data_IF_884165068496
#
_entry.id   IF_884165068496
#
_cell.length_a   1.000
_cell.length_b   1.000
_cell.length_c   1.000
_cell.angle_alpha   90.00
_cell.angle_beta   90.00
_cell.angle_gamma   90.00
#
_symmetry.space_group_name_H-M   'P 1'
#
loop_
_entity.id
_entity.type
_entity.pdbx_description
1 polymer ?
#
# COMPACT_ATOMS: atom_id res chain seq x y z
N UNK A 1 13.79 12.58 29.86
CA UNK A 1 13.65 12.61 28.50
C UNK A 1 14.81 12.18 28.06
N UNK A 2 16.08 12.15 28.73
CA UNK A 2 17.24 11.70 27.77
C UNK A 2 17.37 10.22 28.38
N UNK A 3 16.90 9.14 29.10
CA UNK A 3 16.61 7.99 29.56
C UNK A 3 15.63 7.42 28.22
N UNK A 4 14.92 7.66 27.20
CA UNK A 4 14.28 7.23 26.40
C UNK A 4 14.90 7.26 25.50
N UNK A 5 15.70 8.18 25.09
CA UNK A 5 16.59 8.53 23.37
C UNK A 5 17.43 7.07 24.09
N UNK A 6 18.23 7.06 24.77
CA UNK A 6 19.71 5.67 25.02
C UNK A 6 18.52 3.88 25.04
N UNK A 7 17.44 4.08 25.08
CA UNK A 7 16.52 2.98 25.10
C UNK A 7 16.56 2.55 23.47
N UNK A 8 15.91 3.70 22.88
CA UNK A 8 15.96 3.53 21.62
C UNK A 8 17.03 3.24 20.69
N UNK A 9 18.59 3.52 20.76
CA UNK A 9 19.64 3.26 20.32
C UNK A 9 19.87 2.20 20.74
N UNK A 10 19.77 1.74 21.50
CA UNK A 10 20.42 -0.04 21.95
C UNK A 10 18.94 -1.05 21.03
N UNK A 11 17.96 -0.56 21.06
CA UNK A 11 17.49 -1.22 19.65
C UNK A 11 17.83 -1.70 18.26
N UNK A 12 17.65 -0.42 17.95
CA UNK A 12 18.58 -0.38 16.41
C UNK A 12 20.14 -1.21 16.03
N UNK A 13 20.86 -1.20 17.54
CA UNK A 13 21.95 -1.71 17.49
C UNK A 13 21.94 -3.36 17.43
N UNK A 14 20.57 -4.41 18.00
CA UNK A 14 20.25 -5.32 18.03
C UNK A 14 19.55 -5.97 16.88
N UNK A 15 18.74 -5.06 15.98
CA UNK A 15 18.41 -5.75 14.44
C UNK A 15 19.17 -5.73 13.67
N UNK A 16 20.57 -5.27 13.88
CA UNK A 16 21.72 -5.05 12.28
C UNK A 16 22.50 -6.49 12.35
N UNK A 17 22.20 -7.85 13.37
CA UNK A 17 22.63 -9.28 13.08
C UNK A 17 21.80 -10.19 12.80
N UNK A 18 21.06 -9.95 12.85
CA UNK A 18 19.65 -10.99 13.29
C UNK A 18 18.55 -10.87 11.60
N UNK A 19 19.16 -10.37 10.66
CA UNK A 19 18.33 -10.21 9.36
C UNK A 19 19.33 -11.07 8.21
N UNK A 20 20.07 -12.10 8.54
CA UNK A 20 20.76 -12.74 7.61
C UNK A 20 20.29 -14.58 8.10
N UNK A 21 19.06 -14.66 8.00
CA UNK A 21 19.46 -16.55 7.83
C UNK A 21 17.41 -16.97 8.18
N UNK A 22 16.97 -17.11 7.22
CA UNK A 22 16.17 -18.29 6.82
C UNK A 22 15.70 -18.66 5.74
N UNK A 23 16.43 -19.63 4.81
CA UNK A 23 16.21 -20.71 3.59
C UNK A 23 17.35 -20.38 2.71
N UNK A 24 18.32 -20.76 2.99
CA UNK A 24 19.35 -21.79 2.30
C UNK A 24 20.17 -22.76 2.78
N UNK A 25 19.65 -24.22 2.38
CA UNK A 25 20.67 -25.09 2.28
C UNK A 25 22.01 -25.28 3.63
N UNK A 26 21.94 -26.29 4.29
CA UNK A 26 22.68 -26.65 5.37
C UNK A 26 24.10 -27.03 5.08
N UNK A 27 25.45 -25.99 5.04
CA UNK A 27 26.59 -26.51 4.94
C UNK A 27 27.21 -25.86 5.93
N UNK A 28 28.42 -27.11 6.66
CA UNK A 28 28.75 -27.19 8.16
C UNK A 28 30.23 -26.47 8.32
N UNK A 29 30.79 -25.68 6.75
CA UNK A 29 32.27 -25.36 7.16
C UNK A 29 31.98 -23.59 6.49
N UNK A 30 31.17 -22.63 7.43
CA UNK A 30 31.39 -20.94 7.18
C UNK A 30 31.92 -20.26 8.19
N UNK A 31 33.07 -20.03 8.23
CA UNK A 31 33.47 -19.28 9.78
C UNK A 31 33.03 -17.98 9.93
N UNK A 32 32.97 -17.96 11.15
CA UNK A 32 33.21 -16.70 12.56
C UNK A 32 32.65 -15.42 11.21
N UNK A 33 31.70 -14.53 11.94
CA UNK A 33 31.79 -12.97 12.63
C UNK A 33 33.02 -12.57 13.00
N UNK A 34 34.16 -11.88 12.72
CA UNK A 34 35.39 -11.18 13.26
C UNK A 34 34.82 -10.16 13.81
N UNK A 35 34.98 -9.97 15.67
CA UNK A 35 35.13 -9.14 15.96
C UNK A 35 35.55 -7.94 16.81
N UNK A 36 36.55 -7.37 15.30
CA UNK A 36 37.76 -7.00 15.38
C UNK A 36 37.62 -5.41 14.84
N UNK A 37 35.94 -4.65 14.44
CA UNK A 37 35.42 -3.38 14.19
C UNK A 37 35.02 -2.97 15.25
N UNK A 38 34.66 -2.98 16.51
CA UNK A 38 33.67 -2.54 17.23
C UNK A 38 34.99 -1.03 18.01
N UNK A 39 36.49 -1.20 18.02
CA UNK A 39 37.15 -0.28 18.65
C UNK A 39 37.14 1.19 18.19
N UNK A 40 36.67 1.66 16.94
CA UNK A 40 36.98 2.79 15.79
C UNK A 40 35.72 3.43 15.78
N UNK A 41 34.27 3.64 16.58
CA UNK A 41 33.56 4.26 16.67
C UNK A 41 33.51 5.03 17.76
N UNK A 42 34.14 4.81 19.10
CA UNK A 42 34.16 5.86 20.28
C UNK A 42 34.46 7.35 20.02
N UNK A 43 35.67 7.83 19.32
CA UNK A 43 36.24 8.75 19.22
C UNK A 43 35.58 9.68 18.00
N UNK A 44 34.43 9.85 17.54
CA UNK A 44 34.05 10.81 16.91
C UNK A 44 32.81 11.62 17.79
N UNK A 45 32.06 10.74 18.45
CA UNK A 45 30.89 11.47 19.16
C UNK A 45 30.86 12.35 20.20
N UNK A 46 31.99 12.56 21.16
CA UNK A 46 32.42 13.39 21.75
C UNK A 46 32.46 15.04 21.66
N UNK A 47 32.71 14.88 20.77
CA UNK A 47 32.55 16.55 19.96
C UNK A 47 30.82 17.31 20.05
N UNK A 48 30.17 16.18 19.46
CA UNK A 48 28.69 16.75 18.72
C UNK A 48 28.03 16.82 20.37
N UNK A 49 28.23 16.06 21.20
CA UNK A 49 27.23 16.68 22.64
C UNK A 49 27.14 17.68 23.01
N UNK A 50 28.24 18.86 23.05
CA UNK A 50 28.43 20.07 23.02
C UNK A 50 27.68 21.23 22.70
N UNK A 51 27.61 21.00 21.24
CA UNK A 51 26.17 21.45 20.26
C UNK A 51 25.18 21.66 20.75
N UNK A 52 24.69 20.22 20.76
CA UNK A 52 23.01 19.80 21.03
C UNK A 52 23.00 20.52 22.17
N UNK A 53 23.44 21.13 23.63
CA UNK A 53 22.67 21.74 24.43
C UNK A 53 22.93 23.23 24.66
N UNK A 54 23.59 23.67 23.36
CA UNK A 54 23.78 25.00 23.29
C UNK A 54 21.88 25.77 22.23
N UNK A 55 21.95 24.68 21.13
CA UNK A 55 20.32 25.15 20.51
C UNK A 55 19.41 24.65 20.84
N UNK A 56 19.16 23.65 22.35
CA UNK A 56 18.12 23.09 23.02
C UNK A 56 17.88 24.79 24.12
N UNK A 57 18.82 25.76 24.80
CA UNK A 57 18.78 26.52 25.36
C UNK A 57 18.71 27.95 24.61
N UNK A 58 19.05 28.47 23.20
CA UNK A 58 18.37 28.93 22.35
C UNK A 58 16.91 28.87 21.89
N UNK A 59 16.14 27.51 21.73
CA UNK A 59 14.81 27.37 21.34
C UNK A 59 14.18 27.61 22.62
N UNK A 60 14.33 27.59 23.67
CA UNK A 60 13.14 27.74 24.82
C UNK A 60 13.21 29.73 25.07
N UNK A 61 14.46 30.08 24.69
CA UNK A 61 13.82 31.72 24.52
C UNK A 61 12.82 32.51 23.57
N UNK A 62 12.47 31.57 22.63
CA UNK A 62 12.04 31.90 21.66
C UNK A 62 10.29 32.29 21.98
N UNK A 63 9.93 31.16 22.59
CA UNK A 63 8.14 31.35 23.42
C UNK A 63 7.80 32.33 24.23
N UNK A 64 8.73 33.00 24.38
CA UNK A 64 7.94 34.09 25.24
C UNK A 64 7.39 35.80 24.46
N UNK A 65 7.51 35.89 23.15
CA UNK A 65 6.44 36.85 22.27
C UNK A 65 5.84 36.21 21.47
N UNK A 66 4.55 36.09 22.12
CA UNK A 66 3.33 36.34 20.65
C UNK A 66 2.33 35.14 21.55
N UNK A 67 1.70 35.25 22.05
CA UNK A 67 0.39 34.72 22.91
C UNK A 67 -0.98 35.49 21.56
N UNK A 68 -0.73 34.40 20.44
CA UNK A 68 -2.28 33.94 19.24
C UNK A 68 -2.81 33.19 20.15
N UNK A 69 -3.44 33.05 20.67
CA UNK A 69 -4.61 32.02 21.13
C UNK A 69 -5.67 31.92 19.53
N UNK A 70 -4.90 30.57 19.36
CA UNK A 70 -5.57 29.22 18.05
C UNK A 70 -6.88 29.19 18.41
N UNK A 71 -7.94 29.41 18.29
CA UNK A 71 -9.76 28.80 18.72
C UNK A 71 -9.39 27.82 18.11
N UNK A 72 -9.31 26.60 18.32
CA UNK A 72 -9.48 25.50 18.07
C UNK A 72 -11.16 25.68 17.84
N UNK A 73 -11.84 25.43 17.10
CA UNK A 73 -13.18 25.39 17.12
C UNK A 73 -13.15 23.70 16.87
N UNK A 74 -14.12 23.37 17.60
CA UNK A 74 -14.30 21.60 17.92
C UNK A 74 -15.22 21.54 16.88
N UNK A 75 -14.01 20.37 15.62
CA UNK A 75 -14.85 20.06 14.84
C UNK A 75 -14.74 18.44 15.03
N UNK A 76 -15.53 18.24 15.47
CA UNK A 76 -16.06 16.72 16.03
C UNK A 76 -17.37 16.54 14.76
N UNK A 77 -16.79 15.64 13.73
CA UNK A 77 -17.48 14.98 12.98
C UNK A 77 -18.29 15.60 11.62
N UNK A 78 -17.33 16.01 10.80
CA UNK A 78 -17.28 16.37 9.25
C UNK A 78 -16.34 16.23 8.80
N UNK A 79 -14.83 15.89 9.36
CA UNK A 79 -13.85 16.04 8.52
C UNK A 79 -13.29 14.62 7.43
N UNK A 80 -14.62 14.58 6.87
CA UNK A 80 -13.81 13.62 5.55
C UNK A 80 -14.39 13.28 4.00
N UNK A 81 -15.47 14.99 4.19
CA UNK A 81 -15.93 15.10 2.81
C UNK A 81 -15.07 16.41 2.29
N UNK A 82 -13.74 15.56 1.94
CA UNK A 82 -12.65 15.74 1.54
C UNK A 82 -13.52 15.86 -0.20
N UNK A 83 -13.73 16.63 -0.61
CA UNK A 83 -14.36 16.88 -2.29
C UNK A 83 -12.93 15.97 -3.34
N UNK A 84 -13.32 14.60 -2.58
CA UNK A 84 -12.60 13.93 -3.59
C UNK A 84 -12.39 14.61 -5.25
N UNK A 85 -11.25 14.98 -5.61
CA UNK A 85 -10.92 15.56 -7.04
C UNK A 85 -12.06 13.81 -7.69
N UNK A 86 -12.57 14.62 -9.15
CA UNK A 86 -13.67 13.64 -9.47
C UNK A 86 -13.30 12.31 -9.36
N UNK A 87 -13.92 11.54 -8.89
CA UNK A 87 -13.60 9.58 -8.84
C UNK A 87 -13.58 9.29 -10.12
N UNK A 88 -12.83 9.28 -10.96
CA UNK A 88 -13.32 8.35 -12.36
C UNK A 88 -11.56 8.36 -12.93
N UNK A 89 -11.98 7.30 -13.75
CA UNK A 89 -10.37 7.19 -14.35
C UNK A 89 -10.29 8.25 -15.30
N UNK A 90 -9.20 8.71 -15.42
CA UNK A 90 -8.43 9.39 -16.26
C UNK A 90 -7.82 8.90 -17.77
N UNK A 91 -7.55 8.08 -17.96
CA UNK A 91 -7.32 7.28 -19.24
C UNK A 91 -8.29 6.30 -19.32
N UNK A 92 -8.83 5.93 -20.85
CA UNK A 92 -9.76 5.05 -21.59
C UNK A 92 -9.32 4.27 -21.87
N UNK A 93 -7.95 3.69 -20.98
CA UNK A 93 -7.39 2.19 -21.50
C UNK A 93 -7.59 1.76 -20.47
N UNK A 94 -8.52 2.10 -18.68
CA UNK A 94 -7.93 2.15 -17.85
C UNK A 94 -8.22 0.31 -17.87
N UNK A 95 -9.24 -0.32 -18.40
CA UNK A 95 -9.73 -1.47 -18.22
C UNK A 95 -8.23 -2.11 -19.77
N UNK A 96 -7.56 -2.06 -20.21
CA UNK A 96 -6.63 -3.19 -20.70
C UNK A 96 -5.74 -2.86 -19.71
N UNK A 97 -5.05 -2.47 -18.56
CA UNK A 97 -3.66 -2.59 -17.67
C UNK A 97 -4.42 -3.93 -16.90
N UNK A 98 -3.52 -4.29 -16.82
CA UNK A 98 -3.64 -5.91 -15.75
C UNK A 98 -3.98 -5.81 -14.31
N UNK A 99 -5.06 -6.41 -13.69
CA UNK A 99 -5.22 -6.25 -12.09
C UNK A 99 -3.71 -6.18 -11.48
N UNK A 100 -2.59 -6.16 -11.67
CA UNK A 100 -1.35 -5.82 -10.81
C UNK A 100 -0.89 -4.44 -11.19
N UNK A 101 -1.75 -3.47 -12.06
CA UNK A 101 -1.03 -2.32 -12.33
C UNK A 101 -2.35 -1.79 -11.12
N UNK A 102 -3.43 -2.15 -10.72
CA UNK A 102 -4.04 -1.82 -9.45
C UNK A 102 -3.47 -1.52 -8.19
N UNK A 103 -2.40 -2.35 -8.07
CA UNK A 103 -1.60 -2.80 -6.72
C UNK A 103 -0.36 -3.09 -6.81
N UNK A 104 -0.15 -3.25 -5.26
CA UNK A 104 1.35 -2.99 -5.19
C UNK A 104 2.54 -1.48 -5.56
N UNK A 105 3.02 -1.28 -6.01
CA UNK A 105 3.90 -0.20 -6.35
C UNK A 105 3.14 0.60 -7.09
N UNK A 106 2.35 -0.13 -8.17
CA UNK A 106 1.78 0.52 -9.39
C UNK A 106 0.53 1.32 -8.55
N UNK A 107 -0.15 0.73 -7.15
CA UNK A 107 -0.81 1.77 -6.55
C UNK A 107 -0.98 3.24 -6.28
N UNK A 108 0.13 3.71 -5.96
CA UNK A 108 -0.22 5.02 -6.64
C UNK A 108 -0.52 5.88 -7.69
N UNK A 109 0.12 5.18 -8.95
CA UNK A 109 -0.33 5.73 -10.16
C UNK A 109 -1.43 5.44 -10.42
N UNK A 110 -1.93 4.09 -10.16
CA UNK A 110 -3.42 3.97 -10.50
C UNK A 110 -4.65 4.80 -9.74
N UNK A 111 -4.20 5.00 -8.42
CA UNK A 111 -5.23 6.19 -7.61
C UNK A 111 -5.20 7.48 -8.42
N UNK A 112 -4.31 7.61 -9.19
CA UNK A 112 -4.37 8.86 -9.63
C UNK A 112 -4.87 9.02 -11.61
N UNK A 113 -4.84 7.69 -12.12
CA UNK A 113 -5.11 7.61 -13.60
C UNK A 113 -5.91 6.70 -13.61
N UNK A 114 -6.19 5.85 -13.05
CA UNK A 114 -8.00 4.51 -12.82
C UNK A 114 -8.38 4.62 -11.57
N UNK A 115 -8.77 5.43 -10.99
CA UNK A 115 -9.14 5.08 -9.59
C UNK A 115 -10.77 4.45 -9.77
N UNK A 116 -11.29 4.64 -10.48
CA UNK A 116 -12.68 3.77 -10.59
C UNK A 116 -12.32 2.40 -10.91
N UNK A 117 -11.72 2.10 -12.18
CA UNK A 117 -11.67 0.67 -12.44
C UNK A 117 -10.55 0.09 -11.15
N UNK A 118 -9.69 0.56 -10.49
CA UNK A 118 -9.32 -0.16 -9.83
C UNK A 118 -9.79 -0.21 -8.57
N UNK A 119 -11.07 0.24 -8.02
CA UNK A 119 -11.46 0.74 -6.78
C UNK A 119 -11.28 1.48 -5.69
N UNK A 120 -10.66 2.40 -5.88
CA UNK A 120 -10.01 3.46 -5.01
C UNK A 120 -11.09 4.41 -4.77
N UNK A 121 -12.27 4.41 -6.06
CA UNK A 121 -13.44 5.28 -5.57
C UNK A 121 -14.15 4.26 -4.39
N UNK A 122 -14.65 5.12 -2.80
CA UNK A 122 -15.15 4.45 -2.14
C UNK A 122 -16.39 4.70 -2.47
N UNK A 123 -17.65 3.30 -2.40
CA UNK A 123 -18.77 3.44 -2.46
C UNK A 123 -18.96 3.31 -4.49
N UNK A 124 -18.29 3.89 -5.17
CA UNK A 124 -18.56 3.87 -6.33
C UNK A 124 -17.36 2.86 -7.06
N UNK A 125 -17.96 1.95 -7.90
CA UNK A 125 -17.21 0.69 -8.35
C UNK A 125 -17.55 0.35 -9.82
N UNK A 126 -17.15 -0.38 -10.30
CA UNK A 126 -17.36 -1.02 -11.85
C UNK A 126 -18.27 -1.76 -11.46
N UNK A 127 -19.79 -1.79 -12.20
CA UNK A 127 -21.10 -2.34 -11.87
C UNK A 127 -20.88 -3.98 -12.66
N UNK A 128 -20.67 -5.19 -11.77
CA UNK A 128 -20.04 -6.25 -12.18
C UNK A 128 -21.74 -6.92 -13.16
N UNK A 129 -21.87 -6.04 -14.19
CA UNK A 129 -22.73 -6.43 -15.57
C UNK A 129 -22.23 -6.31 -17.19
N UNK A 130 -22.40 -7.03 -18.23
CA UNK A 130 -22.28 -7.02 -19.01
C UNK A 130 -22.99 -5.55 -19.93
N UNK A 131 -21.73 -5.11 -20.82
CA UNK A 131 -22.29 -3.59 -21.55
C UNK A 131 -22.69 -3.44 -22.96
N UNK A 132 -22.29 -4.91 -23.26
CA UNK A 132 -22.80 -5.66 -24.76
C UNK A 132 -23.72 -6.70 -24.59
N UNK A 133 -24.94 -6.66 -25.41
CA UNK A 133 -25.82 -8.04 -25.31
C UNK A 133 -25.16 -8.97 -26.07
N UNK A 134 -23.96 -8.92 -26.71
CA UNK A 134 -23.65 -10.52 -27.16
C UNK A 134 -22.46 -11.44 -26.59
N UNK A 135 -22.18 -11.25 -24.88
CA UNK A 135 -21.08 -11.71 -24.47
C UNK A 135 -20.83 -12.94 -24.45
N UNK A 136 -22.63 -13.50 -24.24
CA UNK A 136 -22.66 -14.72 -24.59
C UNK A 136 -22.15 -15.61 -25.68
N UNK A 137 -22.23 -14.69 -27.22
CA UNK A 137 -22.17 -15.11 -28.35
C UNK A 137 -20.45 -15.54 -28.77
N UNK A 138 -19.92 -14.44 -28.07
CA UNK A 138 -18.08 -14.54 -28.21
C UNK A 138 -17.50 -15.31 -27.89
N UNK A 139 -18.13 -16.83 -26.72
CA UNK A 139 -17.36 -18.09 -27.18
C UNK A 139 -16.97 -18.05 -25.66
N UNK A 140 -16.65 -18.67 -24.92
CA UNK A 140 -16.07 -19.04 -23.22
C UNK A 140 -14.44 -18.90 -23.62
N UNK A 141 -13.51 -19.11 -24.91
CA UNK A 141 -12.44 -18.69 -25.11
C UNK A 141 -12.22 -17.20 -24.52
N UNK A 142 -12.89 -16.39 -25.16
CA UNK A 142 -12.27 -14.96 -24.97
C UNK A 142 -12.11 -14.33 -23.56
N UNK A 143 -12.81 -14.74 -22.63
CA UNK A 143 -12.74 -14.72 -21.24
C UNK A 143 -11.24 -14.90 -20.97
N UNK A 144 -10.80 -15.92 -21.20
CA UNK A 144 -9.39 -16.73 -20.99
C UNK A 144 -7.91 -15.83 -21.35
N UNK A 145 -8.33 -15.68 -23.05
CA UNK A 145 -7.39 -14.79 -24.25
C UNK A 145 -6.81 -13.31 -23.66
N UNK A 146 -5.59 -13.09 -23.36
CA UNK A 146 -4.98 -12.34 -22.83
C UNK A 146 -4.92 -11.05 -23.87
N UNK A 147 -5.31 -11.37 -24.86
CA UNK A 147 -5.49 -10.42 -26.28
C UNK A 147 -6.59 -9.69 -25.91
N UNK A 148 -7.56 -10.41 -25.64
CA UNK A 148 -8.84 -9.46 -24.93
C UNK A 148 -9.71 -9.38 -23.64
N UNK A 149 -8.47 -9.22 -22.58
CA UNK A 149 -8.49 -9.71 -21.69
C UNK A 149 -9.13 -7.83 -21.15
N UNK A 150 -8.46 -6.77 -21.99
CA UNK A 150 -9.39 -5.57 -21.45
C UNK A 150 -10.28 -5.32 -21.97
N UNK A 151 -10.87 -5.86 -23.31
CA UNK A 151 -12.00 -5.94 -23.97
C UNK A 151 -13.10 -6.75 -22.88
N UNK A 152 -12.93 -7.97 -22.66
CA UNK A 152 -14.01 -8.54 -21.49
C UNK A 152 -14.07 -7.67 -19.66
N UNK A 153 -12.73 -7.58 -19.74
CA UNK A 153 -12.81 -6.50 -18.20
C UNK A 153 -14.10 -5.25 -18.66
N UNK A 154 -13.94 -4.31 -19.92
CA UNK A 154 -14.88 -3.92 -20.40
C UNK A 154 -16.31 -3.90 -20.65
N UNK A 155 -16.50 -4.76 -21.19
CA UNK A 155 -17.78 -4.86 -21.70
C UNK A 155 -18.04 -6.00 -21.52
N UNK A 156 -17.98 -7.90 -20.85
CA UNK A 156 -18.52 -8.77 -20.44
C UNK A 156 -17.99 -9.34 -19.09
N UNK A 157 -18.09 -8.00 -18.54
CA UNK A 157 -17.85 -8.69 -16.81
C UNK A 157 -18.27 -9.97 -16.21
N UNK A 158 -19.67 -9.67 -16.31
CA UNK A 158 -20.79 -10.67 -15.91
C UNK A 158 -20.42 -12.04 -16.28
N UNK A 159 -20.22 -12.14 -17.81
CA UNK A 159 -20.54 -13.49 -18.59
C UNK A 159 -19.71 -14.19 -18.44
N UNK A 160 -17.75 -13.28 -18.47
CA UNK A 160 -16.46 -13.51 -18.42
C UNK A 160 -16.02 -13.46 -16.67
N UNK A 161 -17.27 -13.51 -16.10
CA UNK A 161 -16.92 -13.61 -14.39
C UNK A 161 -15.82 -12.83 -14.16
N UNK A 162 -15.60 -11.50 -15.06
CA UNK A 162 -14.20 -10.29 -14.83
C UNK A 162 -14.88 -9.39 -13.64
N UNK A 163 -15.98 -9.23 -12.47
CA UNK A 163 -16.31 -8.81 -11.47
C UNK A 163 -15.42 -8.39 -10.37
N UNK A 164 -14.59 -8.66 -10.12
CA UNK A 164 -13.68 -8.87 -9.39
C UNK A 164 -13.17 -6.57 -9.59
N UNK A 165 -12.56 -6.65 -7.93
CA UNK A 165 -12.10 -4.42 -7.78
C UNK A 165 -10.56 -5.00 -7.48
N UNK A 166 -9.79 -4.73 -7.71
CA UNK A 166 -8.41 -5.34 -7.68
C UNK A 166 -7.84 -5.04 -6.29
N UNK A 167 -8.04 -3.20 -5.59
CA UNK A 167 -7.74 -3.00 -4.63
C UNK A 167 -8.91 -3.54 -3.59
N UNK A 168 -9.67 -4.32 -3.49
CA UNK A 168 -10.59 -4.54 -2.42
C UNK A 168 -10.26 -5.79 -2.22
N UNK A 169 -9.36 -6.56 -3.02
CA UNK A 169 -9.53 -7.96 -3.17
C UNK A 169 -7.46 -8.42 -2.44
N UNK A 170 -6.89 -7.25 -2.92
CA UNK A 170 -5.61 -7.26 -2.93
C UNK A 170 -5.09 -7.44 -1.62
N UNK A 171 -4.68 -8.36 -1.04
CA UNK A 171 -3.97 -8.24 0.58
C UNK A 171 -2.50 -8.65 0.37
N UNK A 172 -2.09 -7.27 1.22
CA UNK A 172 -0.18 -7.20 0.90
C UNK A 172 0.53 -8.47 1.81
N UNK A 173 1.40 -9.42 1.38
CA UNK A 173 2.02 -10.32 2.12
C UNK A 173 2.06 -11.41 1.64
N UNK A 174 0.52 -12.14 1.09
CA UNK A 174 0.41 -13.56 0.62
C UNK A 174 0.47 -13.51 -0.88
N UNK A 175 1.50 -14.12 -1.23
CA UNK A 175 2.02 -15.10 -2.47
C UNK A 175 1.52 -15.95 -2.40
N UNK A 176 0.45 -16.52 -1.70
CA UNK A 176 -0.40 -17.62 -2.22
C UNK A 176 -1.67 -17.43 -2.11
N UNK A 177 -2.34 -18.15 -3.34
CA UNK A 177 -3.70 -17.88 -3.59
C UNK A 177 -4.89 -18.38 -2.44
N UNK A 178 -5.26 -17.44 -1.75
CA UNK A 178 -6.72 -17.86 -0.95
C UNK A 178 -7.66 -16.57 -0.71
N UNK A 179 -8.27 -16.07 -1.96
CA UNK A 179 -9.42 -15.61 -1.90
C UNK A 179 -10.49 -15.41 -0.57
N UNK A 180 -10.41 -14.63 0.20
CA UNK A 180 -11.66 -14.27 0.99
C UNK A 180 -13.08 -14.87 0.42
N UNK A 181 -13.79 -15.57 0.23
CA UNK A 181 -14.95 -15.85 -0.32
C UNK A 181 -16.09 -15.29 0.74
N UNK A 182 -16.23 -14.07 0.49
CA UNK A 182 -17.00 -13.08 1.27
C UNK A 182 -18.17 -12.14 0.97
N UNK A 183 -17.79 -11.68 -0.44
CA UNK A 183 -18.89 -10.70 -0.97
C UNK A 183 -19.35 -10.44 -2.24
N UNK A 184 -19.17 -11.36 -2.42
CA UNK A 184 -20.76 -11.36 -3.99
C UNK A 184 -21.13 -12.54 -3.76
N UNK A 185 -22.58 -12.47 -3.70
CA UNK A 185 -23.19 -13.89 -3.50
C UNK A 185 -23.65 -14.28 -5.06
N UNK A 186 -22.68 -15.64 -5.06
CA UNK A 186 -23.28 -16.22 -6.25
C UNK A 186 -24.42 -16.66 -6.58
N UNK A 187 -25.24 -16.15 -7.56
CA UNK A 187 -26.57 -16.70 -7.63
C UNK A 187 -26.38 -17.96 -8.23
N UNK A 188 -26.38 -18.73 -7.81
CA UNK A 188 -26.11 -20.43 -8.58
C UNK A 188 -27.41 -20.11 -9.58
N UNK A 189 -26.96 -19.96 -10.96
CA UNK A 189 -27.65 -20.75 -12.04
C UNK A 189 -27.95 -21.64 -12.20
N UNK A 190 -29.42 -21.97 -12.19
CA UNK A 190 -29.53 -23.35 -12.58
C UNK A 190 -29.19 -23.30 -13.98
N UNK A 191 -28.67 -24.31 -13.94
CA UNK A 191 -28.99 -25.07 -15.33
C UNK A 191 -30.12 -25.90 -15.54
N UNK A 192 -30.96 -26.06 -16.63
CA UNK A 192 -31.86 -26.70 -17.12
C UNK A 192 -31.31 -27.71 -18.26
#
# INVERSE_FOLDING_TARGET
MVTIFFNLCLLVIKDRCTIFHINTVHDPNTEQCSSSNIRSLSAALGSWFKMFSIILVLLAAVTLVNGATIGVSDATTKMYASTMPDCSDKLDSCFDFSDGSCVGRYAPWARENCAYRCGYCPGNYPPCQDQITYCKELGSEVCNQKLYAGYVRLNCRETCNKCEIPALTYVPGNDTDVLPTGLFKKKKHFRN
#
